data_IF_769922180330
#
_entry.id   IF_769922180330
#
_cell.length_a   1.000
_cell.length_b   1.000
_cell.length_c   1.000
_cell.angle_alpha   90.00
_cell.angle_beta   90.00
_cell.angle_gamma   90.00
#
_symmetry.space_group_name_H-M   'P 1'
#
loop_
_entity.id
_entity.type
_entity.pdbx_description
1 polymer ?
#
# COMPACT_ATOMS: atom_id res chain seq x y z
N UNK A 1 -5.08 20.66 25.14
CA UNK A 1 -5.39 19.82 24.19
C UNK A 1 -4.80 20.52 22.69
N UNK A 2 -3.43 20.13 22.27
CA UNK A 2 -2.72 20.58 20.90
C UNK A 2 -3.91 19.85 19.39
N UNK A 3 -4.17 20.51 18.66
CA UNK A 3 -4.59 20.22 17.90
C UNK A 3 -3.45 19.60 16.51
N UNK A 4 -3.46 18.10 16.49
CA UNK A 4 -2.88 17.59 15.52
C UNK A 4 -3.39 18.46 14.16
N UNK A 5 -2.24 18.40 13.31
CA UNK A 5 -2.56 19.89 12.60
C UNK A 5 -1.57 18.42 10.91
N UNK A 6 -2.35 17.95 10.67
CA UNK A 6 -1.96 17.07 9.21
C UNK A 6 -2.62 17.81 8.18
N UNK A 7 -1.92 18.59 7.79
CA UNK A 7 -2.46 19.53 6.31
C UNK A 7 -1.66 18.50 5.55
N UNK A 8 -2.76 18.38 4.10
CA UNK A 8 -1.98 18.28 2.74
C UNK A 8 -2.86 17.64 2.30
N UNK A 9 -3.79 18.56 1.57
CA UNK A 9 -4.23 18.17 -0.23
C UNK A 9 -5.10 19.48 -0.95
N UNK A 10 -4.47 20.52 -1.53
CA UNK A 10 -5.27 20.83 -2.89
C UNK A 10 -4.18 20.96 -3.68
N UNK A 11 -4.39 20.50 -5.42
CA UNK A 11 -4.63 20.64 -6.23
C UNK A 11 -4.84 20.24 -7.58
N UNK A 12 -6.39 20.34 -8.07
CA UNK A 12 -6.76 20.04 -9.36
C UNK A 12 -7.80 19.31 -9.56
N UNK A 13 -8.88 20.06 -10.03
CA UNK A 13 -10.16 19.42 -10.69
C UNK A 13 -10.25 20.71 -11.99
N UNK A 14 -10.21 20.18 -13.09
CA UNK A 14 -11.94 20.38 -14.18
C UNK A 14 -11.32 20.24 -15.28
N UNK A 15 -11.88 19.16 -15.79
CA UNK A 15 -13.08 19.13 -16.92
C UNK A 15 -13.39 17.96 -17.57
N UNK A 16 -14.86 17.74 -17.29
CA UNK A 16 -15.39 16.61 -18.33
C UNK A 16 -17.01 17.16 -19.15
N UNK A 17 -16.33 17.20 -20.33
CA UNK A 17 -17.78 16.49 -20.46
C UNK A 17 -17.81 16.82 -22.21
N UNK A 18 -18.68 15.88 -23.02
CA UNK A 18 -18.75 15.75 -24.63
C UNK A 18 -18.77 14.51 -24.72
N UNK A 19 -19.66 13.89 -24.54
CA UNK A 19 -20.91 12.47 -25.19
C UNK A 19 -21.03 13.07 -26.98
N UNK A 20 -21.27 11.71 -27.14
CA UNK A 20 -21.62 11.73 -28.56
C UNK A 20 -21.85 10.34 -28.92
N UNK A 21 -23.50 10.11 -29.05
CA UNK A 21 -24.05 8.58 -29.34
C UNK A 21 -23.80 8.25 -30.60
N UNK A 22 -23.76 6.92 -30.77
CA UNK A 22 -23.76 6.27 -32.48
C UNK A 22 -24.43 5.08 -32.15
N UNK A 23 -26.06 5.07 -32.60
CA UNK A 23 -26.87 4.23 -32.77
C UNK A 23 -26.06 3.32 -34.37
N UNK A 24 -26.49 1.88 -34.14
CA UNK A 24 -27.02 1.06 -35.28
C UNK A 24 -27.03 -0.64 -35.02
N UNK A 25 -28.12 -0.79 -35.14
CA UNK A 25 -29.13 -2.21 -36.56
C UNK A 25 -28.02 -3.58 -36.35
N UNK A 26 -28.77 -4.52 -35.88
CA UNK A 26 -29.34 -5.88 -36.14
C UNK A 26 -28.23 -6.21 -37.43
N UNK A 27 -28.08 -7.30 -37.08
CA UNK A 27 -28.28 -8.80 -38.32
C UNK A 27 -28.68 -9.47 -37.65
N UNK A 28 -29.42 -10.61 -38.21
CA UNK A 28 -29.71 -11.92 -37.75
C UNK A 28 -28.68 -13.01 -38.07
N UNK A 29 -28.43 -14.48 -37.55
CA UNK A 29 -28.12 -15.61 -38.04
C UNK A 29 -28.04 -16.31 -36.94
N UNK A 30 -29.12 -17.12 -37.32
CA UNK A 30 -29.94 -18.12 -36.82
C UNK A 30 -28.68 -19.50 -37.82
N UNK A 31 -27.76 -20.47 -37.15
CA UNK A 31 -28.08 -22.15 -37.80
C UNK A 31 -27.80 -22.77 -36.46
N UNK A 32 -28.76 -23.78 -35.97
CA UNK A 32 -28.89 -25.12 -35.34
C UNK A 32 -27.73 -25.99 -35.78
N UNK A 33 -27.52 -26.61 -34.10
CA UNK A 33 -27.05 -28.19 -34.61
C UNK A 33 -27.48 -28.73 -33.30
N UNK A 34 -27.62 -30.21 -33.76
CA UNK A 34 -28.10 -31.07 -32.50
C UNK A 34 -26.87 -31.58 -31.75
N UNK A 35 -26.48 -31.99 -30.67
CA UNK A 35 -25.84 -32.31 -29.93
C UNK A 35 -26.71 -33.38 -28.71
N UNK A 36 -26.97 -34.66 -29.32
CA UNK A 36 -26.99 -35.86 -28.67
C UNK A 36 -26.78 -35.65 -26.83
N UNK A 37 -28.15 -35.91 -26.32
CA UNK A 37 -27.34 -36.71 -25.02
C UNK A 37 -26.66 -37.85 -24.55
N UNK A 38 -26.42 -37.81 -23.61
CA UNK A 38 -25.46 -39.02 -23.20
C UNK A 38 -25.69 -38.99 -21.22
N UNK A 39 -27.10 -39.84 -21.08
CA UNK A 39 -27.55 -40.34 -20.10
C UNK A 39 -25.94 -40.81 -18.84
N UNK A 40 -25.35 -39.95 -17.65
CA UNK A 40 -24.26 -40.99 -17.18
C UNK A 40 -24.64 -40.04 -15.83
N UNK A 41 -24.83 -41.04 -14.68
CA UNK A 41 -24.59 -41.25 -13.41
C UNK A 41 -25.15 -40.07 -12.52
N UNK A 42 -26.43 -40.33 -12.18
CA UNK A 42 -27.32 -40.34 -10.77
C UNK A 42 -26.38 -40.52 -9.46
N UNK A 43 -25.08 -40.16 -8.89
CA UNK A 43 -24.79 -39.93 -7.83
C UNK A 43 -25.82 -39.05 -6.88
N UNK A 44 -26.52 -39.21 -6.44
CA UNK A 44 -27.44 -37.76 -5.63
C UNK A 44 -26.50 -36.37 -4.78
N UNK A 45 -25.95 -36.23 -5.41
CA UNK A 45 -25.43 -34.69 -5.16
C UNK A 45 -26.28 -33.96 -4.31
N UNK A 46 -25.91 -33.95 -2.87
CA UNK A 46 -26.91 -33.13 -1.95
C UNK A 46 -26.88 -31.72 -2.61
N UNK A 47 -27.20 -31.24 -3.28
CA UNK A 47 -26.98 -30.20 -3.86
C UNK A 47 -28.04 -28.64 -2.59
N UNK A 48 -26.81 -28.07 -2.22
CA UNK A 48 -26.91 -27.18 -1.06
C UNK A 48 -26.94 -25.67 -1.68
N UNK A 49 -28.11 -25.03 -1.27
CA UNK A 49 -28.18 -23.48 -1.69
C UNK A 49 -27.00 -22.81 -0.83
N UNK A 50 -25.85 -22.62 -1.83
CA UNK A 50 -24.63 -22.13 -1.06
C UNK A 50 -24.76 -20.15 -1.15
N UNK A 51 -26.14 -19.46 -1.63
CA UNK A 51 -26.17 -18.55 -1.27
C UNK A 51 -27.24 -17.93 -0.36
N UNK A 52 -27.38 -19.18 0.31
CA UNK A 52 -27.83 -18.89 1.92
C UNK A 52 -27.35 -18.96 3.61
N UNK A 53 -27.29 -18.69 4.12
CA UNK A 53 -26.75 -19.05 5.37
C UNK A 53 -27.18 -20.39 5.45
N UNK A 54 -28.28 -20.80 5.69
CA UNK A 54 -29.28 -22.13 6.33
C UNK A 54 -28.30 -22.93 5.31
N UNK A 55 -28.03 -22.94 3.69
CA UNK A 55 -27.33 -24.11 3.00
C UNK A 55 -26.27 -24.21 3.38
N UNK A 56 -25.06 -22.99 4.21
CA UNK A 56 -23.93 -23.35 4.46
C UNK A 56 -23.90 -24.32 5.73
N UNK A 57 -24.80 -24.01 6.83
CA UNK A 57 -25.33 -24.59 7.75
C UNK A 57 -25.60 -26.09 7.45
N UNK A 58 -26.34 -26.26 6.69
CA UNK A 58 -26.53 -27.68 6.01
C UNK A 58 -25.07 -28.52 5.70
N UNK A 59 -24.72 -27.84 4.79
CA UNK A 59 -23.44 -28.00 4.13
C UNK A 59 -22.79 -28.73 4.76
N UNK A 60 -22.51 -27.68 5.81
CA UNK A 60 -20.96 -28.06 6.78
C UNK A 60 -21.54 -28.50 8.22
N UNK A 61 -22.75 -29.15 7.81
CA UNK A 61 -22.75 -29.83 9.74
C UNK A 61 -22.49 -30.83 9.80
N UNK A 62 -21.98 -31.72 9.06
CA UNK A 62 -21.42 -33.18 9.44
C UNK A 62 -20.10 -33.22 10.11
N UNK A 63 -19.42 -31.76 10.28
CA UNK A 63 -18.14 -31.92 10.65
C UNK A 63 -18.15 -31.42 12.85
N UNK A 64 -17.75 -32.31 12.95
CA UNK A 64 -17.87 -32.47 14.67
C UNK A 64 -16.94 -31.04 15.42
N UNK A 65 -16.28 -30.33 14.81
CA UNK A 65 -16.08 -29.10 15.39
C UNK A 65 -16.76 -27.72 14.62
N UNK A 66 -16.85 -26.89 15.52
CA UNK A 66 -17.95 -25.62 15.27
C UNK A 66 -16.41 -24.59 15.08
N UNK A 67 -16.45 -23.69 13.68
CA UNK A 67 -15.57 -22.40 13.56
C UNK A 67 -16.18 -21.87 14.29
N UNK A 68 -15.00 -21.01 15.68
CA UNK A 68 -15.05 -19.95 16.41
C UNK A 68 -16.10 -19.03 15.62
N UNK A 69 -16.62 -18.47 16.92
CA UNK A 69 -17.33 -16.90 16.60
C UNK A 69 -16.74 -15.89 16.40
N UNK A 70 -17.03 -15.19 15.18
CA UNK A 70 -16.06 -13.72 14.94
C UNK A 70 -16.46 -12.84 15.64
N UNK A 71 -15.49 -12.12 16.34
CA UNK A 71 -15.36 -10.69 17.24
C UNK A 71 -15.30 -9.71 16.20
N UNK A 72 -16.38 -8.84 16.81
CA UNK A 72 -16.04 -7.02 15.84
C UNK A 72 -15.19 -6.59 16.94
N UNK A 73 -14.30 -5.69 16.57
CA UNK A 73 -13.30 -4.72 17.21
C UNK A 73 -13.91 -3.17 17.31
N UNK A 74 -14.32 -3.13 16.01
CA UNK A 74 -15.03 -1.86 15.54
C UNK A 74 -15.65 -1.62 14.60
N UNK A 75 -16.21 -0.14 14.52
CA UNK A 75 -17.63 -0.86 13.71
C UNK A 75 -17.60 1.29 13.77
N UNK A 76 -17.67 1.44 12.38
CA UNK A 76 -18.10 3.12 11.81
C UNK A 76 -18.89 3.48 10.25
N UNK A 77 -19.64 3.87 10.13
CA UNK A 77 -19.98 4.36 9.07
C UNK A 77 -19.13 5.68 8.66
N UNK A 78 -18.23 5.47 7.50
CA UNK A 78 -18.08 6.80 6.65
C UNK A 78 -18.96 7.52 6.12
N UNK A 79 -18.84 8.57 5.50
CA UNK A 79 -19.07 9.59 5.09
C UNK A 79 -19.79 9.47 3.89
N UNK A 80 -18.82 8.86 2.67
CA UNK A 80 -19.51 8.01 1.78
C UNK A 80 -20.82 7.35 1.67
N UNK A 81 -21.10 6.94 2.72
CA UNK A 81 -22.46 5.81 2.90
C UNK A 81 -21.53 3.95 3.04
N UNK A 82 -20.77 4.09 3.10
CA UNK A 82 -20.08 3.03 3.48
C UNK A 82 -20.17 2.82 5.07
N UNK A 83 -20.42 1.64 5.28
CA UNK A 83 -19.68 1.46 7.05
C UNK A 83 -18.97 0.25 6.78
N UNK A 84 -18.32 0.28 7.60
CA UNK A 84 -16.58 -0.16 7.79
C UNK A 84 -16.38 -1.40 9.55
N UNK A 85 -16.30 -2.56 9.26
CA UNK A 85 -16.74 -3.62 10.05
C UNK A 85 -15.57 -4.14 10.16
N UNK A 86 -14.68 -4.17 11.34
CA UNK A 86 -13.49 -4.47 11.99
C UNK A 86 -13.04 -5.77 12.96
N UNK A 87 -12.57 -6.67 12.70
CA UNK A 87 -12.56 -7.86 13.54
C UNK A 87 -11.49 -8.96 13.59
N UNK A 88 -11.46 -10.00 14.57
CA UNK A 88 -10.94 -11.37 14.33
C UNK A 88 -12.06 -12.45 14.47
N UNK A 89 -11.27 -13.33 14.05
CA UNK A 89 -11.73 -14.64 13.63
C UNK A 89 -10.39 -15.80 13.55
N UNK A 90 -10.77 -17.12 13.36
CA UNK A 90 -9.83 -17.91 13.08
C UNK A 90 -8.91 -17.54 11.91
N UNK A 91 -8.13 -17.79 11.56
CA UNK A 91 -7.05 -17.55 10.32
C UNK A 91 -7.47 -18.47 9.64
N UNK A 92 -7.39 -18.08 8.24
CA UNK A 92 -7.90 -18.45 6.81
C UNK A 92 -9.31 -18.96 6.58
N UNK A 93 -10.48 -18.44 7.95
CA UNK A 93 -11.75 -18.51 7.77
C UNK A 93 -12.04 -17.78 6.47
N UNK A 94 -13.24 -18.04 5.72
CA UNK A 94 -13.99 -17.83 4.53
C UNK A 94 -15.33 -16.59 5.92
N UNK A 95 -15.24 -15.55 5.75
CA UNK A 95 -16.34 -14.85 6.45
C UNK A 95 -17.28 -14.24 5.67
N UNK A 96 -18.63 -14.39 6.19
CA UNK A 96 -20.00 -14.03 5.59
C UNK A 96 -20.39 -13.29 6.27
N UNK A 97 -21.11 -11.85 5.09
CA UNK A 97 -21.60 -10.81 6.00
C UNK A 97 -23.27 -11.89 5.15
N UNK A 98 -24.76 -11.56 5.78
CA UNK A 98 -25.23 -12.39 6.00
C UNK A 98 -26.45 -10.82 6.45
N UNK A 99 -27.86 -11.06 5.22
CA UNK A 99 -28.67 -10.02 5.05
C UNK A 99 -30.09 -10.58 5.25
N UNK A 100 -30.80 -11.03 6.22
CA UNK A 100 -32.57 -11.61 6.09
C UNK A 100 -32.20 -12.78 5.72
N UNK A 101 -31.14 -13.59 6.08
CA UNK A 101 -30.78 -15.14 5.91
C UNK A 101 -29.74 -15.49 4.50
N UNK A 102 -29.24 -14.57 3.43
CA UNK A 102 -28.90 -14.34 1.97
C UNK A 102 -27.67 -13.89 2.43
N UNK A 103 -26.62 -14.91 2.01
CA UNK A 103 -25.41 -14.31 2.12
C UNK A 103 -25.24 -12.91 0.90
N UNK A 104 -24.42 -11.76 1.32
CA UNK A 104 -24.54 -10.59 0.68
C UNK A 104 -23.06 -10.49 0.23
N UNK A 105 -22.11 -10.35 1.20
CA UNK A 105 -20.83 -10.85 0.93
C UNK A 105 -20.36 -11.69 1.38
N UNK A 106 -18.88 -12.43 0.75
CA UNK A 106 -17.62 -12.89 1.21
C UNK A 106 -16.52 -12.72 1.01
N UNK A 107 -15.57 -12.45 2.06
CA UNK A 107 -14.02 -12.21 2.33
C UNK A 107 -13.26 -13.73 2.88
N UNK A 108 -12.19 -13.56 2.58
CA UNK A 108 -11.39 -14.88 3.64
C UNK A 108 -10.11 -14.00 4.43
N UNK A 109 -10.31 -14.02 5.91
CA UNK A 109 -9.74 -13.79 6.94
C UNK A 109 -8.46 -13.93 6.59
N UNK A 110 -7.49 -12.74 7.06
CA UNK A 110 -5.74 -13.01 6.80
C UNK A 110 -4.93 -12.81 8.60
N UNK A 111 -4.51 -13.47 8.74
CA UNK A 111 -3.80 -13.97 9.78
C UNK A 111 -5.21 -13.95 11.35
N UNK A 112 -6.16 -14.15 10.92
CA UNK A 112 -7.31 -14.07 12.13
C UNK A 112 -7.79 -13.37 11.99
N UNK A 113 -7.84 -12.03 10.92
CA UNK A 113 -8.41 -10.44 11.15
C UNK A 113 -9.20 -10.42 10.06
N UNK A 114 -10.52 -9.75 10.12
CA UNK A 114 -11.26 -9.34 8.88
C UNK A 114 -11.49 -7.73 8.57
N UNK A 115 -11.67 -7.26 7.80
CA UNK A 115 -12.11 -5.72 7.18
C UNK A 115 -13.10 -5.93 6.58
N UNK A 116 -14.72 -5.58 6.46
CA UNK A 116 -15.77 -5.89 5.65
C UNK A 116 -16.59 -4.38 5.43
N UNK A 117 -16.77 -3.86 4.43
CA UNK A 117 -17.74 -3.46 4.03
C UNK A 117 -18.76 -3.30 3.78
N UNK A 118 -19.87 -2.21 3.73
CA UNK A 118 -21.76 -2.34 3.61
C UNK A 118 -21.56 -1.41 3.00
N UNK A 119 -22.52 -0.97 1.89
CA UNK A 119 -22.64 0.15 1.36
C UNK A 119 -24.14 0.49 1.92
N UNK A 120 -24.35 1.61 2.37
CA UNK A 120 -26.06 1.75 2.78
C UNK A 120 -26.21 2.91 1.96
N UNK A 121 -27.15 3.26 1.59
CA UNK A 121 -27.99 4.15 1.26
C UNK A 121 -28.70 5.13 2.12
N UNK A 122 -28.92 6.46 1.86
CA UNK A 122 -29.10 7.47 2.63
C UNK A 122 -30.71 7.16 3.31
N UNK A 123 -31.00 6.20 3.25
CA UNK A 123 -32.62 6.00 3.74
C UNK A 123 -32.58 4.80 4.98
N UNK A 124 -31.60 4.38 4.56
CA UNK A 124 -31.24 3.06 5.59
C UNK A 124 -30.44 3.61 7.16
N UNK A 125 -31.44 3.79 8.13
CA UNK A 125 -31.13 4.52 9.15
C UNK A 125 -31.04 2.94 10.55
N UNK A 126 -31.56 1.97 9.96
CA UNK A 126 -30.73 0.85 10.37
C UNK A 126 -30.76 -0.49 9.40
N UNK A 127 -29.33 -1.23 9.24
CA UNK A 127 -29.00 -1.97 8.86
C UNK A 127 -28.82 -3.34 9.59
N UNK A 128 -29.78 -4.37 9.75
CA UNK A 128 -29.37 -5.29 10.93
C UNK A 128 -28.52 -6.28 9.71
N UNK A 129 -27.35 -6.70 10.06
CA UNK A 129 -26.63 -7.71 9.63
C UNK A 129 -25.92 -8.84 10.26
N UNK A 130 -25.77 -10.06 10.23
CA UNK A 130 -25.37 -11.12 10.60
C UNK A 130 -23.69 -11.58 10.51
N UNK A 131 -22.61 -11.54 11.13
CA UNK A 131 -21.27 -11.90 10.65
C UNK A 131 -21.08 -13.41 10.66
N UNK A 132 -20.90 -14.48 10.21
CA UNK A 132 -20.55 -15.25 10.52
C UNK A 132 -18.97 -16.12 10.05
N UNK A 133 -18.25 -17.21 10.45
CA UNK A 133 -17.25 -17.60 9.89
C UNK A 133 -17.19 -19.03 9.42
N UNK A 134 -16.43 -19.54 8.58
CA UNK A 134 -15.78 -21.15 7.93
C UNK A 134 -14.72 -21.26 8.23
N UNK A 135 -14.26 -22.25 8.50
CA UNK A 135 -13.04 -22.76 9.09
C UNK A 135 -12.46 -23.76 8.18
N UNK A 136 -11.49 -24.26 7.27
CA UNK A 136 -11.33 -25.33 6.57
C UNK A 136 -11.76 -26.57 7.81
N UNK A 137 -12.55 -27.82 7.66
CA UNK A 137 -12.78 -28.89 8.45
C UNK A 137 -13.57 -28.52 9.40
N UNK A 138 -13.99 -27.47 9.60
CA UNK A 138 -15.35 -27.07 10.66
C UNK A 138 -16.83 -26.83 10.25
N UNK A 139 -17.36 -26.84 11.06
CA UNK A 139 -18.98 -26.53 10.77
C UNK A 139 -18.98 -24.80 11.04
N UNK A 140 -20.12 -24.42 10.36
CA UNK A 140 -20.37 -22.82 10.26
C UNK A 140 -20.55 -21.96 11.67
N UNK A 141 -19.83 -21.51 11.96
CA UNK A 141 -19.60 -20.24 13.57
C UNK A 141 -20.94 -20.15 13.70
N UNK A 142 -21.22 -19.60 15.01
CA UNK A 142 -22.54 -18.98 15.58
C UNK A 142 -22.00 -17.42 14.78
N UNK A 143 -23.35 -16.51 14.96
CA UNK A 143 -23.74 -15.38 14.72
C UNK A 143 -22.62 -14.34 15.09
N UNK A 144 -22.46 -13.74 14.88
CA UNK A 144 -22.27 -12.12 15.64
C UNK A 144 -23.32 -11.22 14.95
N UNK A 145 -24.49 -10.63 15.50
CA UNK A 145 -25.71 -9.94 15.17
C UNK A 145 -25.01 -8.17 15.28
N UNK A 146 -25.14 -7.51 14.58
CA UNK A 146 -24.93 -5.73 14.58
C UNK A 146 -25.57 -5.38 13.55
N UNK A 147 -25.91 -3.60 13.78
CA UNK A 147 -26.91 -3.06 12.83
C UNK A 147 -25.46 -1.59 12.80
N UNK A 148 -25.78 -1.07 11.41
CA UNK A 148 -25.03 -0.09 10.94
C UNK A 148 -26.19 0.64 10.37
N UNK A 149 -25.84 2.01 10.22
CA UNK A 149 -26.79 2.97 9.98
C UNK A 149 -26.03 4.43 9.18
N UNK A 150 -26.81 4.53 8.19
CA UNK A 150 -26.07 6.35 7.53
C UNK A 150 -25.61 7.15 8.10
N UNK A 151 -25.15 7.82 7.98
CA UNK A 151 -24.88 8.56 8.40
C UNK A 151 -24.29 10.27 7.78
N UNK A 152 -24.97 11.42 7.79
CA UNK A 152 -25.01 12.20 7.24
C UNK A 152 -24.36 13.36 7.95
N UNK A 153 -22.81 12.94 8.32
CA UNK A 153 -21.52 13.98 9.09
C UNK A 153 -20.64 13.75 8.72
N UNK A 154 -19.22 14.31 8.56
CA UNK A 154 -18.44 13.91 8.39
C UNK A 154 -17.27 14.24 9.92
N UNK A 155 -17.11 12.92 10.15
CA UNK A 155 -16.06 12.23 10.98
C UNK A 155 -14.68 12.36 11.76
N UNK A 156 -14.24 12.12 9.66
CA UNK A 156 -12.83 12.37 9.80
C UNK A 156 -12.77 12.49 8.19
N UNK A 157 -11.90 13.65 7.92
CA UNK A 157 -11.96 14.40 6.40
C UNK A 157 -11.25 13.67 5.75
N UNK A 158 -10.76 12.18 5.79
CA UNK A 158 -9.91 11.39 4.97
C UNK A 158 -10.30 10.68 4.74
N UNK A 159 -11.68 9.97 5.07
CA UNK A 159 -12.43 8.45 4.99
C UNK A 159 -12.40 7.69 3.70
N UNK A 160 -12.49 9.02 2.46
CA UNK A 160 -12.78 8.92 0.86
C UNK A 160 -11.28 8.78 0.29
N UNK A 161 -10.17 8.75 1.20
CA UNK A 161 -8.79 8.47 0.60
C UNK A 161 -8.47 6.89 0.57
N UNK A 162 -9.34 5.90 1.67
CA UNK A 162 -9.23 4.34 1.70
C UNK A 162 -10.42 3.93 1.37
N UNK A 163 -9.47 2.54 0.18
CA UNK A 163 -10.43 1.32 -0.12
C UNK A 163 -9.97 0.45 0.40
N UNK A 164 -11.15 -0.11 0.93
CA UNK A 164 -10.97 -1.46 1.42
C UNK A 164 -11.17 -2.87 0.28
N UNK A 165 -9.99 -3.38 0.07
CA UNK A 165 -9.46 -4.35 -0.56
C UNK A 165 -10.55 -5.88 0.19
N UNK A 166 -9.50 -6.75 -0.87
CA UNK A 166 -10.13 -7.92 -0.55
C UNK A 166 -8.63 -8.79 1.27
N UNK A 167 -9.63 -9.61 1.92
CA UNK A 167 -9.03 -9.82 2.94
C UNK A 167 -8.46 -8.93 3.39
N UNK A 168 -9.04 -7.78 3.86
CA UNK A 168 -9.16 -6.86 4.67
C UNK A 168 -8.10 -5.51 4.46
N UNK A 169 -7.45 -6.03 3.10
CA UNK A 169 -6.46 -4.78 2.83
C UNK A 169 -6.81 -3.63 2.58
N UNK A 170 -6.09 -2.37 3.10
CA UNK A 170 -6.46 -1.31 2.88
C UNK A 170 -5.33 -0.64 1.94
N UNK A 171 -6.09 0.38 1.12
CA UNK A 171 -5.53 0.83 -0.18
C UNK A 171 -5.25 2.62 0.23
N UNK A 172 -4.77 3.15 -0.50
CA UNK A 172 -5.10 4.40 -0.90
C UNK A 172 -5.35 4.89 -1.99
N UNK A 173 -6.46 5.63 -1.78
CA UNK A 173 -7.47 5.42 -3.48
C UNK A 173 -6.31 6.42 -4.17
N UNK A 174 -5.61 7.17 -3.80
CA UNK A 174 -4.81 8.19 -4.74
C UNK A 174 -3.85 7.31 -5.39
N UNK A 175 -4.09 6.44 -4.98
CA UNK A 175 -2.82 5.13 -6.04
C UNK A 175 -3.66 4.51 -7.14
N UNK A 176 -4.54 4.82 -7.15
CA UNK A 176 -5.62 4.01 -7.95
C UNK A 176 -5.23 4.60 -9.81
N UNK A 177 -5.35 6.20 -10.14
CA UNK A 177 -5.36 6.35 -11.28
C UNK A 177 -3.70 5.93 -11.78
N UNK A 178 -3.05 5.35 -11.08
CA UNK A 178 -1.11 5.16 -11.47
C UNK A 178 -1.49 3.29 -11.60
N UNK A 179 -2.64 2.64 -10.69
CA UNK A 179 -2.71 1.22 -10.84
C UNK A 179 -3.40 0.54 -12.19
N UNK A 180 -4.32 1.75 -12.67
CA UNK A 180 -5.49 1.36 -13.75
C UNK A 180 -4.91 2.00 -15.13
N UNK A 181 -3.09 3.07 -14.66
CA UNK A 181 -3.19 3.63 -16.14
C UNK A 181 -3.01 2.32 -17.31
N UNK A 182 -3.34 2.99 -18.81
CA UNK A 182 -3.12 2.15 -19.95
C UNK A 182 -2.53 3.15 -20.60
N UNK A 183 -2.31 4.51 -20.76
CA UNK A 183 -1.82 5.43 -21.55
C UNK A 183 -0.39 6.10 -21.53
N UNK A 184 0.47 5.34 -20.51
CA UNK A 184 1.87 5.73 -20.50
C UNK A 184 2.51 7.13 -20.42
N UNK A 185 3.61 7.20 -21.10
CA UNK A 185 4.12 8.72 -21.62
C UNK A 185 4.64 8.85 -22.52
N UNK A 186 3.82 10.16 -23.17
CA UNK A 186 4.07 10.08 -24.21
C UNK A 186 5.56 10.84 -24.98
N UNK A 187 6.31 10.78 -26.01
CA UNK A 187 6.72 10.72 -26.76
C UNK A 187 7.91 12.11 -26.51
N UNK A 188 7.17 13.06 -26.14
CA UNK A 188 7.01 14.88 -25.99
C UNK A 188 7.28 14.58 -24.51
N UNK A 189 6.90 14.16 -23.81
CA UNK A 189 6.71 14.25 -22.09
C UNK A 189 8.46 13.08 -21.90
N UNK A 190 8.53 12.13 -22.25
CA UNK A 190 9.98 11.39 -22.44
C UNK A 190 10.59 12.05 -22.70
N UNK A 191 10.93 12.74 -23.48
CA UNK A 191 11.73 13.84 -24.36
C UNK A 191 12.24 14.82 -23.54
N UNK A 192 11.43 15.59 -22.61
CA UNK A 192 11.27 16.72 -22.05
C UNK A 192 11.71 15.95 -20.53
N UNK A 193 11.53 15.09 -20.02
CA UNK A 193 12.09 14.20 -19.50
C UNK A 193 13.46 14.08 -18.87
N UNK A 194 14.41 13.54 -20.65
CA UNK A 194 15.44 13.19 -20.48
C UNK A 194 16.23 14.33 -20.72
N UNK A 195 15.70 15.14 -21.67
CA UNK A 195 16.82 16.62 -21.59
C UNK A 195 16.93 17.22 -19.85
N UNK A 196 15.67 17.02 -19.00
CA UNK A 196 15.68 18.01 -18.07
C UNK A 196 16.92 17.49 -16.98
N UNK A 197 17.05 16.00 -17.29
CA UNK A 197 17.76 15.21 -16.11
C UNK A 197 19.25 15.07 -16.81
N UNK A 198 19.68 15.06 -18.01
CA UNK A 198 20.62 15.63 -18.69
C UNK A 198 21.43 16.88 -18.54
N UNK A 199 20.46 17.47 -18.16
CA UNK A 199 21.08 19.13 -17.58
C UNK A 199 21.16 19.26 -16.35
N UNK A 200 20.12 18.32 -15.58
CA UNK A 200 21.03 18.05 -13.78
C UNK A 200 21.88 17.60 -13.89
N UNK A 201 21.95 15.80 -14.29
CA UNK A 201 23.67 15.82 -14.05
C UNK A 201 24.54 16.26 -15.01
N UNK A 202 24.17 17.10 -15.52
CA UNK A 202 25.39 17.92 -16.40
C UNK A 202 26.12 18.97 -15.28
N UNK A 203 25.03 19.68 -14.68
CA UNK A 203 25.03 20.73 -13.91
C UNK A 203 26.07 20.36 -12.33
N UNK A 204 25.34 18.77 -12.11
CA UNK A 204 25.86 18.49 -10.78
C UNK A 204 27.09 17.80 -10.75
N UNK A 205 27.31 17.19 -12.23
CA UNK A 205 28.95 16.71 -12.02
C UNK A 205 30.19 17.10 -12.43
N UNK A 206 29.83 18.46 -12.60
CA UNK A 206 30.90 19.67 -12.50
C UNK A 206 31.38 20.14 -10.80
N UNK A 207 30.41 19.70 -10.05
CA UNK A 207 30.80 19.94 -8.88
C UNK A 207 31.34 18.24 -7.86
N UNK A 208 31.09 17.30 -8.69
CA UNK A 208 31.23 15.64 -8.60
C UNK A 208 30.16 15.23 -7.62
N UNK A 209 29.20 15.73 -7.48
CA UNK A 209 27.81 15.21 -6.90
C UNK A 209 27.31 14.28 -8.08
N UNK A 210 26.41 13.64 -7.59
CA UNK A 210 25.55 12.65 -8.35
C UNK A 210 24.24 12.81 -8.09
N UNK A 211 23.26 11.92 -8.83
CA UNK A 211 21.81 12.09 -8.84
C UNK A 211 21.10 10.30 -8.50
N UNK A 212 20.79 9.98 -7.52
CA UNK A 212 20.23 9.01 -7.57
C UNK A 212 18.72 9.18 -7.57
N UNK A 213 17.46 8.66 -8.08
CA UNK A 213 16.43 8.01 -8.50
C UNK A 213 16.36 6.59 -7.47
N UNK A 214 15.58 6.63 -6.34
CA UNK A 214 14.66 5.38 -5.86
C UNK A 214 13.12 5.60 -6.04
N UNK A 215 13.20 4.69 -6.67
CA UNK A 215 11.62 4.43 -7.61
C UNK A 215 10.74 3.58 -6.52
N UNK A 216 10.10 3.13 -6.48
CA UNK A 216 9.06 2.47 -5.42
C UNK A 216 7.66 2.66 -5.97
N UNK A 217 6.92 0.81 -5.88
CA UNK A 217 5.99 0.74 -6.63
C UNK A 217 4.80 1.19 -5.28
N UNK A 218 3.57 1.13 -5.59
CA UNK A 218 2.46 1.37 -4.88
C UNK A 218 2.21 0.08 -4.53
N UNK A 219 1.38 0.02 -3.21
CA UNK A 219 1.17 -1.46 -2.74
C UNK A 219 0.12 -2.15 -3.80
N UNK A 220 -0.71 -1.20 -4.21
CA UNK A 220 -1.56 -1.96 -5.15
C UNK A 220 -0.25 -2.45 -6.50
N UNK A 221 -0.01 -2.12 -6.80
CA UNK A 221 1.32 -2.84 -7.98
C UNK A 221 1.73 -4.41 -7.35
N UNK A 222 2.21 -3.90 -6.31
CA UNK A 222 2.68 -5.34 -5.93
C UNK A 222 1.60 -6.59 -5.44
N UNK A 223 0.64 -5.90 -4.27
CA UNK A 223 -0.67 -6.33 -4.16
C UNK A 223 -1.67 -6.67 -4.78
N UNK A 224 -2.05 -6.91 -6.28
CA UNK A 224 -2.78 -6.56 -7.05
C UNK A 224 -4.23 -7.70 -6.84
N UNK A 225 -3.96 -8.66 -6.28
CA UNK A 225 -4.58 -9.97 -5.91
C UNK A 225 -5.67 -9.46 -4.30
N UNK A 226 -5.30 -8.59 -3.77
CA UNK A 226 -5.98 -7.70 -2.51
C UNK A 226 -6.87 -6.47 -3.13
N UNK A 227 -6.90 -5.91 -4.31
CA UNK A 227 -7.26 -5.21 -4.97
C UNK A 227 -9.10 -5.27 -5.22
N UNK A 228 -9.73 -5.28 -5.04
CA UNK A 228 -11.33 -5.13 -6.10
C UNK A 228 -11.15 -5.71 -6.85
N UNK A 229 -12.33 -6.66 -7.38
CA UNK A 229 -12.50 -6.98 -8.56
C UNK A 229 -12.87 -6.21 -9.76
N UNK A 230 -13.70 -4.84 -9.42
CA UNK A 230 -13.77 -4.05 -10.76
C UNK A 230 -12.95 -2.88 -11.01
N UNK A 231 -11.35 -3.04 -9.76
CA UNK A 231 -10.87 -1.98 -10.30
C UNK A 231 -9.36 -2.82 -10.85
N UNK A 232 -9.23 -3.03 -12.05
CA UNK A 232 -8.38 -3.61 -13.11
C UNK A 232 -7.31 -2.41 -13.39
N UNK A 233 -5.89 -3.90 -13.19
CA UNK A 233 -4.81 -3.52 -13.39
C UNK A 233 -4.48 -2.77 -14.69
N UNK A 234 -4.18 -1.80 -14.97
CA UNK A 234 -3.28 -1.44 -16.33
C UNK A 234 -2.55 -1.89 -16.84
N UNK A 235 -1.97 -2.10 -18.06
CA UNK A 235 -1.26 -3.02 -18.80
C UNK A 235 0.00 -2.22 -18.92
N UNK A 236 0.26 -0.84 -18.70
CA UNK A 236 1.31 -0.04 -18.77
C UNK A 236 1.73 0.27 -17.97
N UNK A 237 3.03 -0.05 -17.64
CA UNK A 237 3.78 0.39 -16.19
C UNK A 237 4.84 2.04 -16.52
N UNK A 238 3.75 2.68 -15.61
CA UNK A 238 4.55 3.93 -15.96
C UNK A 238 5.61 4.34 -15.25
N UNK A 239 5.37 3.74 -14.23
CA UNK A 239 6.81 3.71 -13.58
C UNK A 239 8.52 3.58 -13.89
N UNK A 240 7.90 2.01 -14.85
CA UNK A 240 9.19 1.91 -15.71
C UNK A 240 9.43 2.62 -16.94
N UNK A 241 8.38 3.22 -17.29
CA UNK A 241 8.70 4.53 -18.52
C UNK A 241 9.12 5.61 -18.08
N UNK A 242 9.00 5.70 -16.71
CA UNK A 242 9.35 6.93 -15.88
C UNK A 242 11.40 6.52 -15.68
N UNK A 243 11.66 5.04 -15.23
CA UNK A 243 12.83 4.18 -14.93
C UNK A 243 13.60 4.62 -16.12
N UNK A 244 12.85 4.47 -17.14
CA UNK A 244 14.31 4.54 -18.74
C UNK A 244 14.51 5.77 -18.92
N UNK A 245 13.44 7.00 -18.67
CA UNK A 245 13.24 8.18 -19.04
C UNK A 245 14.47 8.79 -18.07
N UNK A 246 14.99 8.58 -16.88
CA UNK A 246 15.35 8.73 -15.91
C UNK A 246 16.92 8.60 -16.31
N UNK A 247 17.44 6.81 -16.66
CA UNK A 247 18.02 6.60 -16.71
C UNK A 247 19.09 7.01 -18.47
N UNK A 248 17.92 7.38 -19.59
CA UNK A 248 18.25 7.87 -20.65
C UNK A 248 18.94 8.94 -20.75
N UNK A 249 18.35 9.99 -19.10
CA UNK A 249 18.96 11.01 -19.11
C UNK A 249 20.25 11.34 -17.91
N UNK A 250 20.85 9.81 -17.69
CA UNK A 250 22.07 10.14 -17.22
C UNK A 250 22.23 9.80 -15.96
N UNK A 251 20.86 10.00 -15.29
CA UNK A 251 21.18 9.16 -13.66
C UNK A 251 21.29 7.91 -13.52
N UNK A 252 21.37 7.96 -12.20
CA UNK A 252 21.26 6.13 -11.57
C UNK A 252 20.02 5.91 -10.54
N UNK A 253 19.40 4.93 -11.55
CA UNK A 253 17.86 4.68 -11.16
C UNK A 253 17.99 3.29 -10.59
N UNK A 254 17.27 3.09 -8.98
CA UNK A 254 16.97 2.00 -8.72
C UNK A 254 15.58 1.54 -8.68
N UNK A 255 15.10 0.76 -9.36
CA UNK A 255 13.51 0.65 -9.29
C UNK A 255 13.60 -0.67 -8.70
N UNK A 256 12.62 -0.49 -7.70
CA UNK A 256 12.13 -1.26 -6.64
C UNK A 256 11.26 -2.30 -7.32
N UNK A 257 10.44 -2.00 -8.08
CA UNK A 257 9.17 -2.86 -8.98
C UNK A 257 9.51 -4.33 -9.00
N UNK A 258 10.76 -4.50 -9.63
CA UNK A 258 10.97 -6.59 -9.76
C UNK A 258 11.75 -7.05 -8.83
N UNK A 259 12.46 -6.07 -7.83
CA UNK A 259 12.95 -6.36 -6.67
C UNK A 259 11.51 -7.08 -5.76
N UNK A 260 10.71 -6.31 -5.10
CA UNK A 260 9.42 -6.19 -4.75
C UNK A 260 8.59 -7.53 -4.94
N UNK A 261 8.90 -7.79 -6.38
CA UNK A 261 7.36 -8.71 -7.18
C UNK A 261 8.13 -10.23 -6.34
N UNK A 262 9.92 -10.10 -6.49
CA UNK A 262 10.48 -11.08 -6.18
C UNK A 262 10.52 -11.64 -4.93
N UNK A 263 10.57 -10.55 -4.10
CA UNK A 263 10.42 -10.95 -2.54
C UNK A 263 9.18 -11.16 -1.95
N UNK A 264 8.06 -10.96 -2.73
CA UNK A 264 6.49 -11.26 -2.36
C UNK A 264 5.96 -12.96 -2.01
N UNK A 265 5.84 -13.41 -0.96
CA UNK A 265 5.28 -14.20 -0.75
C UNK A 265 6.09 -15.34 -0.19
N UNK A 266 7.08 -14.56 0.61
CA UNK A 266 8.41 -14.81 1.41
C UNK A 266 7.93 -14.75 2.87
N UNK A 267 8.90 -14.95 3.84
CA UNK A 267 8.51 -15.10 5.56
C UNK A 267 7.80 -13.50 5.91
N UNK A 268 8.25 -12.60 5.26
CA UNK A 268 7.87 -11.05 5.62
C UNK A 268 7.09 -10.53 4.94
N UNK A 269 6.24 -9.81 5.70
CA UNK A 269 5.38 -8.38 4.76
C UNK A 269 6.15 -7.48 3.91
N UNK A 270 5.86 -7.35 2.88
CA UNK A 270 6.43 -6.10 2.14
C UNK A 270 6.17 -4.70 2.34
N UNK A 271 4.76 -5.06 2.46
CA UNK A 271 4.00 -3.60 3.16
C UNK A 271 2.77 -3.81 4.52
N UNK A 272 2.87 -3.23 5.31
CA UNK A 272 1.49 -3.11 6.32
C UNK A 272 0.44 -2.93 5.61
N UNK A 273 -0.53 -3.28 5.87
CA UNK A 273 -1.84 -4.27 5.62
C UNK A 273 -2.86 -3.13 5.68
N UNK A 274 -2.45 -2.38 6.91
CA UNK A 274 -3.70 -1.17 7.69
C UNK A 274 -2.71 -0.16 7.34
N UNK A 275 -1.91 0.06 6.64
CA UNK A 275 -1.06 1.30 6.58
C UNK A 275 -0.78 1.72 4.88
N UNK A 276 -0.19 2.87 4.65
CA UNK A 276 -0.06 3.38 3.39
C UNK A 276 1.43 3.06 3.07
N UNK A 277 2.53 2.64 4.23
CA UNK A 277 4.13 2.54 3.63
C UNK A 277 4.00 0.87 3.40
N UNK A 278 5.14 0.60 2.80
CA UNK A 278 5.81 -0.76 2.97
C UNK A 278 6.59 -0.37 4.35
N UNK A 279 6.60 -2.20 4.56
CA UNK A 279 7.98 -1.97 6.04
C UNK A 279 9.27 -2.05 5.66
N UNK A 280 9.54 -2.15 7.48
CA UNK A 280 11.26 -2.02 7.12
C UNK A 280 11.88 -3.21 6.22
N UNK A 281 11.26 -4.56 6.26
CA UNK A 281 11.63 -5.06 5.35
C UNK A 281 11.97 -4.69 4.59
N UNK A 282 10.88 -4.67 3.57
CA UNK A 282 11.08 -4.25 1.76
C UNK A 282 12.13 -3.01 1.95
N UNK A 283 12.24 -1.86 2.89
CA UNK A 283 12.96 -1.01 2.90
C UNK A 283 14.92 -1.16 2.78
N UNK A 284 14.57 -2.34 3.70
CA UNK A 284 15.97 -2.96 3.74
C UNK A 284 16.84 -3.17 2.10
N UNK A 285 15.89 -3.64 1.07
CA UNK A 285 16.84 -3.62 -0.04
C UNK A 285 16.55 -2.33 -1.08
N UNK A 286 16.21 -1.31 -0.62
CA UNK A 286 16.26 0.14 -1.13
C UNK A 286 17.66 0.28 -0.62
N UNK A 287 17.82 0.20 0.80
CA UNK A 287 18.67 0.56 1.33
C UNK A 287 20.12 -0.06 0.88
N UNK A 288 19.82 -1.39 1.03
CA UNK A 288 21.13 -2.36 0.39
C UNK A 288 21.29 -1.51 -0.98
N UNK A 289 21.04 -1.27 -2.10
CA UNK A 289 20.78 -0.81 -3.35
C UNK A 289 21.62 0.73 -3.31
N UNK A 290 21.16 1.12 -2.41
CA UNK A 290 21.79 2.53 -2.41
C UNK A 290 23.23 2.41 -1.98
N UNK A 291 22.82 1.50 -0.63
CA UNK A 291 24.67 1.33 0.02
C UNK A 291 25.41 0.62 -1.08
N UNK A 292 25.11 -0.58 -2.04
CA UNK A 292 25.87 -1.02 -3.07
C UNK A 292 26.46 0.04 -4.09
N UNK A 293 25.76 1.07 -4.12
CA UNK A 293 26.19 2.20 -5.31
C UNK A 293 27.31 3.02 -4.88
N UNK A 294 27.00 3.39 -3.51
CA UNK A 294 28.24 4.29 -2.91
C UNK A 294 29.59 3.45 -2.83
N UNK A 295 29.58 2.12 -2.23
CA UNK A 295 30.39 1.09 -2.07
C UNK A 295 31.26 1.18 -3.78
N UNK A 296 30.60 0.89 -4.82
CA UNK A 296 30.69 0.87 -6.04
C UNK A 296 31.63 2.00 -6.74
N UNK A 297 30.98 3.23 -5.90
CA UNK A 297 31.81 4.32 -6.05
C UNK A 297 32.67 4.83 -5.33
N UNK A 298 33.67 4.04 -4.15
CA UNK A 298 34.46 3.94 -3.52
C UNK A 298 34.61 4.24 -2.47
N UNK A 299 33.09 4.90 -1.65
CA UNK A 299 32.65 4.79 -0.18
C UNK A 299 32.41 3.73 0.39
N UNK A 300 34.00 3.00 0.97
CA UNK A 300 34.02 1.15 0.89
C UNK A 300 33.61 1.74 2.55
N UNK A 301 33.01 2.75 3.27
CA UNK A 301 32.38 2.70 4.62
C UNK A 301 30.99 2.66 4.72
N UNK A 302 30.39 2.74 3.52
CA UNK A 302 29.40 2.69 3.45
C UNK A 302 28.45 1.32 3.15
N UNK A 303 29.49 0.27 2.45
CA UNK A 303 28.77 -0.76 2.28
C UNK A 303 27.84 -1.52 3.20
N UNK A 304 26.29 -2.02 2.75
CA UNK A 304 25.43 -2.27 3.07
C UNK A 304 25.78 -3.28 4.15
N UNK A 305 25.09 -3.49 5.64
CA UNK A 305 24.99 -3.91 6.93
C UNK A 305 24.69 -5.17 5.92
N UNK A 306 25.28 -6.23 6.78
CA UNK A 306 24.24 -7.83 6.54
C UNK A 306 22.57 -7.77 7.02
N UNK A 307 22.15 -8.59 6.46
CA UNK A 307 20.62 -8.57 6.72
C UNK A 307 20.10 -9.08 7.86
N UNK A 308 21.39 -10.13 8.44
CA UNK A 308 21.01 -10.75 10.03
C UNK A 308 21.42 -9.68 10.56
N UNK A 309 21.69 -8.18 10.17
CA UNK A 309 22.27 -7.53 11.57
C UNK A 309 20.43 -6.83 12.36
N UNK A 310 19.58 -6.65 11.00
CA UNK A 310 18.38 -5.96 11.30
C UNK A 310 17.28 -6.86 11.86
N UNK A 311 17.51 -8.06 12.19
CA UNK A 311 16.79 -8.87 13.26
C UNK A 311 15.33 -8.63 12.83
N UNK A 312 14.14 -8.95 11.40
CA UNK A 312 13.36 -8.54 11.20
C UNK A 312 12.27 -9.56 11.87
N UNK A 313 11.06 -9.24 12.33
CA UNK A 313 10.35 -10.24 12.53
C UNK A 313 8.16 -9.59 12.57
N UNK A 314 7.33 -10.69 12.33
CA UNK A 314 6.25 -10.55 12.49
C UNK A 314 5.84 -10.21 13.54
N UNK A 315 5.34 -8.90 14.12
CA UNK A 315 4.59 -8.84 15.34
C UNK A 315 3.25 -8.58 15.26
N UNK A 316 2.43 -8.82 16.13
CA UNK A 316 0.89 -8.14 16.11
C UNK A 316 1.07 -6.66 16.83
N UNK A 317 0.81 -5.63 16.10
CA UNK A 317 0.44 -4.13 16.53
C UNK A 317 -0.80 -3.37 15.69
N UNK A 318 -0.70 -2.73 16.20
CA UNK A 318 -2.01 -1.69 16.21
C UNK A 318 -1.85 -0.77 14.67
N UNK A 319 -3.35 -1.29 14.61
CA UNK A 319 -3.39 -0.70 12.92
C UNK A 319 -2.98 0.35 12.78
N UNK A 320 -2.70 0.81 11.02
CA UNK A 320 -1.64 1.68 10.83
C UNK A 320 -2.64 2.73 9.84
N UNK A 321 -1.89 4.15 9.75
CA UNK A 321 -2.74 5.24 8.72
C UNK A 321 -3.85 4.94 8.35
N UNK A 322 -3.98 4.24 7.78
CA UNK A 322 -5.27 4.14 6.45
C UNK A 322 -6.81 3.57 7.57
N UNK A 323 -6.28 2.68 8.64
CA UNK A 323 -7.31 2.42 9.53
C UNK A 323 -7.78 3.73 10.23
N UNK A 324 -6.83 4.72 10.35
CA UNK A 324 -7.43 5.75 11.49
C UNK A 324 -7.66 6.41 10.39
N UNK A 325 -7.55 6.40 8.84
CA UNK A 325 -7.94 7.71 8.03
C UNK A 325 -9.66 7.46 7.90
N UNK A 326 -10.76 6.21 8.34
CA UNK A 326 -11.18 5.55 8.39
C UNK A 326 -12.18 6.16 9.21
N UNK A 327 -11.33 6.82 10.28
CA UNK A 327 -12.11 7.22 11.85
C UNK A 327 -12.17 5.82 12.81
N UNK A 328 -11.61 4.47 12.49
CA UNK A 328 -11.61 3.84 13.20
C UNK A 328 -10.59 4.31 14.19
N UNK A 329 -10.53 3.45 15.73
CA UNK A 329 -9.42 3.09 16.70
C UNK A 329 -8.10 2.77 16.63
N UNK A 330 -7.25 3.18 15.89
CA UNK A 330 -5.91 2.44 15.72
C UNK A 330 -5.61 1.37 16.86
N UNK A 331 -5.87 1.67 17.85
CA UNK A 331 -5.04 1.13 18.85
C UNK A 331 -6.06 -0.26 19.30
N UNK A 332 -7.65 -0.06 19.41
CA UNK A 332 -8.48 -1.34 19.22
C UNK A 332 -8.00 -2.69 18.44
N UNK A 333 -7.42 -2.35 17.06
CA UNK A 333 -7.26 -3.45 16.05
C UNK A 333 -5.96 -3.54 15.93
N UNK A 334 -5.60 -4.65 16.04
CA UNK A 334 -4.18 -5.44 15.69
C UNK A 334 -4.14 -5.97 15.24
N UNK A 335 -2.73 -5.74 13.93
CA UNK A 335 -2.70 -6.59 12.72
C UNK A 335 -1.23 -7.26 12.65
N UNK A 336 -0.98 -8.02 12.33
CA UNK A 336 0.52 -8.81 11.79
C UNK A 336 0.55 -7.60 10.86
N UNK A 337 2.56 -7.64 11.07
CA UNK A 337 3.35 -7.20 9.81
C UNK A 337 4.52 -7.09 10.37
N UNK A 338 5.77 -6.46 9.74
CA UNK A 338 6.69 -7.03 9.78
C UNK A 338 7.71 -5.85 10.04
N UNK A 339 8.23 -5.72 11.16
CA UNK A 339 9.44 -4.62 11.68
C UNK A 339 11.06 -5.67 12.12
N UNK A 340 11.19 -4.18 12.39
CA UNK A 340 12.84 -4.69 12.67
C UNK A 340 13.18 -4.23 14.04
N UNK A 341 14.82 -5.19 14.14
CA UNK A 341 15.04 -5.03 15.72
C UNK A 341 16.65 -4.98 15.21
N UNK A 342 17.34 -3.48 15.21
CA UNK A 342 18.58 -3.59 14.48
C UNK A 342 19.56 -3.58 16.14
N UNK A 343 20.42 -4.75 15.21
CA UNK A 343 21.62 -4.78 16.34
C UNK A 343 22.63 -3.62 16.54
N UNK A 344 22.77 -2.53 15.78
CA UNK A 344 23.68 -1.70 15.56
C UNK A 344 22.54 -0.15 15.79
N UNK A 345 24.28 0.59 16.44
CA UNK A 345 23.31 1.94 17.16
C UNK A 345 23.68 2.83 15.37
N UNK A 346 22.94 3.76 15.60
CA UNK A 346 22.73 4.66 14.26
C UNK A 346 22.48 6.28 15.14
N UNK A 347 23.32 7.34 14.18
CA UNK A 347 23.02 8.54 14.56
C UNK A 347 22.04 9.52 14.92
N UNK A 348 20.80 8.74 14.86
CA UNK A 348 19.72 9.43 15.13
C UNK A 348 19.09 8.95 15.83
N UNK A 349 18.44 10.29 16.81
CA UNK A 349 17.52 9.78 18.17
C UNK A 349 16.33 10.37 18.10
N UNK A 350 15.81 9.47 17.13
CA UNK A 350 14.32 9.80 16.44
C UNK A 350 13.50 8.29 16.26
N UNK A 351 12.52 8.20 16.62
CA UNK A 351 11.56 6.42 16.20
C UNK A 351 11.33 6.95 15.15
N UNK A 352 11.21 6.01 14.41
CA UNK A 352 10.46 5.85 13.42
C UNK A 352 8.72 5.82 13.24
N UNK A 353 8.58 5.08 14.54
CA UNK A 353 6.95 5.17 14.47
C UNK A 353 6.59 6.04 15.62
N UNK A 354 5.25 6.44 15.82
CA UNK A 354 4.83 7.23 16.67
C UNK A 354 4.54 6.43 18.01
N UNK A 355 4.78 5.06 18.24
CA UNK A 355 4.97 4.59 19.42
C UNK A 355 5.56 2.98 19.39
N UNK A 356 6.22 2.30 19.96
CA UNK A 356 6.78 0.85 19.47
C UNK A 356 5.53 0.03 19.08
N UNK A 357 4.33 -0.03 19.66
CA UNK A 357 3.01 -0.93 19.78
C UNK A 357 2.38 -0.62 18.20
N UNK A 358 2.93 0.53 17.42
CA UNK A 358 1.94 0.68 15.88
C UNK A 358 2.96 1.00 14.81
N UNK A 359 1.88 1.12 13.50
CA UNK A 359 2.75 1.40 12.48
C UNK A 359 2.68 2.61 11.84
N UNK A 360 2.17 3.67 12.80
CA UNK A 360 1.90 4.56 12.39
C UNK A 360 3.16 5.59 12.68
N UNK A 361 3.74 6.29 11.70
CA UNK A 361 5.50 6.62 11.31
C UNK A 361 4.63 8.01 12.61
N UNK A 362 5.73 8.65 12.69
CA UNK A 362 6.11 9.71 13.79
C UNK A 362 6.16 11.07 12.88
N UNK A 363 4.92 11.54 13.51
CA UNK A 363 4.98 12.84 12.57
C UNK A 363 6.42 13.67 13.08
N UNK A 364 7.07 13.55 13.49
CA UNK A 364 8.45 14.49 13.64
C UNK A 364 9.17 14.05 12.75
N UNK A 365 9.07 12.91 11.95
CA UNK A 365 9.85 12.46 10.89
C UNK A 365 9.44 13.40 9.57
N UNK A 366 8.50 14.06 9.41
CA UNK A 366 8.11 14.53 8.48
C UNK A 366 8.53 15.77 8.28
N UNK A 367 9.87 16.36 9.11
CA UNK A 367 10.25 17.56 9.20
C UNK A 367 11.74 17.74 8.44
N UNK A 368 12.54 18.61 8.15
CA UNK A 368 13.99 18.64 7.94
C UNK A 368 14.93 18.15 8.64
N UNK A 369 15.43 17.05 8.77
CA UNK A 369 16.61 15.95 9.14
C UNK A 369 17.89 16.37 9.25
N UNK A 370 19.00 16.82 9.76
CA UNK A 370 20.41 16.47 9.65
C UNK A 370 20.79 15.70 10.45
N UNK A 371 22.08 14.86 10.22
CA UNK A 371 22.80 13.52 11.20
C UNK A 371 24.17 13.84 10.56
N UNK A 372 24.78 13.90 11.66
CA UNK A 372 26.61 13.77 11.09
C UNK A 372 26.74 12.86 11.64
N UNK A 373 27.45 11.29 10.92
CA UNK A 373 28.27 10.14 11.61
C UNK A 373 29.67 10.54 11.73
N UNK A 374 29.89 10.50 12.66
CA UNK A 374 31.71 10.76 13.15
C UNK A 374 32.16 9.51 13.10
N UNK A 375 31.94 8.41 13.38
CA UNK A 375 31.91 6.95 13.41
C UNK A 375 32.78 6.32 12.21
N UNK A 376 32.55 6.66 10.71
CA UNK A 376 32.72 6.02 9.62
C UNK A 376 33.70 7.17 8.71
N UNK A 377 34.94 6.36 9.03
CA UNK A 377 35.50 6.83 7.59
C UNK A 377 35.11 6.67 5.84
N UNK A 378 35.71 7.14 5.54
CA UNK A 378 35.71 6.79 4.08
C UNK A 378 33.33 7.05 3.55
N UNK A 379 32.85 7.84 4.31
CA UNK A 379 31.13 7.71 3.91
C UNK A 379 30.86 8.81 3.04
N UNK A 380 30.11 9.06 2.53
CA UNK A 380 29.64 9.63 1.30
C UNK A 380 28.73 10.66 2.10
N UNK A 381 28.12 12.14 1.77
CA UNK A 381 27.23 12.77 2.37
C UNK A 381 26.00 13.30 0.99
N UNK A 382 25.24 12.81 1.71
CA UNK A 382 23.95 12.70 0.89
C UNK A 382 22.94 14.09 1.29
N UNK A 383 22.13 14.95 0.07
CA UNK A 383 20.71 15.38 0.56
C UNK A 383 19.98 14.41 -0.20
N UNK A 384 19.24 14.19 0.42
CA UNK A 384 17.38 13.30 0.21
C UNK A 384 16.45 14.10 -0.12
N UNK A 385 15.78 13.78 -1.06
CA UNK A 385 14.78 14.58 -1.45
C UNK A 385 13.32 13.36 -1.45
N UNK A 386 12.51 13.35 -0.62
CA UNK A 386 11.46 12.44 -0.10
C UNK A 386 10.25 12.26 0.19
N UNK A 387 9.80 11.10 -0.30
CA UNK A 387 8.54 10.78 0.54
C UNK A 387 8.58 10.06 1.74
N UNK A 388 7.28 9.79 2.44
CA UNK A 388 7.62 9.24 3.74
C UNK A 388 8.22 7.93 3.80
N UNK A 389 7.82 7.38 2.34
CA UNK A 389 8.33 5.80 2.53
C UNK A 389 9.79 5.89 2.86
N UNK A 390 10.64 6.95 3.09
CA UNK A 390 12.10 7.25 3.08
C UNK A 390 12.22 6.77 5.02
N UNK A 391 11.25 7.15 5.72
CA UNK A 391 11.49 6.81 7.03
C UNK A 391 11.49 5.37 7.40
N UNK A 392 11.09 4.33 6.57
CA UNK A 392 11.45 3.09 6.90
C UNK A 392 12.98 2.59 6.80
N UNK A 393 14.05 3.23 6.61
CA UNK A 393 15.27 3.84 6.37
C UNK A 393 16.20 4.58 6.66
N UNK A 394 15.89 5.74 6.83
CA UNK A 394 16.67 7.12 7.09
C UNK A 394 17.51 6.93 7.71
N UNK A 395 17.50 6.38 8.93
CA UNK A 395 18.13 5.88 9.99
C UNK A 395 19.66 5.27 9.85
N UNK A 396 19.62 4.40 9.50
CA UNK A 396 20.24 2.72 8.66
C UNK A 396 20.90 3.91 7.65
N UNK A 397 20.21 4.58 6.48
CA UNK A 397 21.16 5.68 5.56
C UNK A 397 22.11 6.07 6.56
N UNK A 398 21.54 7.22 7.38
CA UNK A 398 22.36 8.31 8.45
C UNK A 398 23.70 7.77 8.56
N UNK A 399 23.16 6.27 8.92
CA UNK A 399 24.71 5.42 9.60
C UNK A 399 25.61 4.94 8.43
N UNK A 400 25.28 4.96 7.57
CA UNK A 400 26.16 4.74 6.38
C UNK A 400 26.43 6.28 5.59
N UNK A 401 26.31 7.14 6.05
CA UNK A 401 26.93 8.39 5.42
C UNK A 401 27.66 9.05 6.67
N UNK A 402 28.48 9.95 6.11
CA UNK A 402 29.22 11.34 6.63
C UNK A 402 28.30 12.42 7.41
N UNK A 403 27.45 12.76 6.05
CA UNK A 403 26.22 13.92 6.29
C UNK A 403 25.56 13.53 5.71
N UNK A 404 23.86 13.72 6.18
CA UNK A 404 23.03 13.41 5.64
C UNK A 404 21.63 14.40 5.87
N UNK A 405 21.75 14.69 4.65
CA UNK A 405 20.21 16.21 4.83
C UNK A 405 19.29 15.85 4.22
N UNK A 406 17.68 15.20 5.00
CA UNK A 406 16.50 14.72 4.90
C UNK A 406 15.87 15.77 4.37
N UNK A 407 15.36 16.69 3.33
CA UNK A 407 14.59 17.24 3.34
C UNK A 407 12.70 17.02 3.77
N UNK A 408 12.31 17.56 4.50
CA UNK A 408 10.76 17.80 4.11
C UNK A 408 10.00 16.82 3.11
N UNK A 409 9.19 15.66 3.92
CA UNK A 409 8.45 14.98 2.46
C UNK A 409 7.95 16.10 1.66
N UNK A 410 8.06 15.47 0.58
CA UNK A 410 7.32 15.95 -1.09
C UNK A 410 8.00 17.31 -1.12
N UNK A 411 8.83 17.70 -0.67
CA UNK A 411 9.46 18.49 -1.23
C UNK A 411 11.14 18.22 -2.22
N UNK A 412 10.52 17.91 -3.54
CA UNK A 412 10.84 17.54 -4.82
C UNK A 412 11.64 18.80 -5.59
N UNK A 413 11.90 19.84 -5.16
CA UNK A 413 12.47 21.32 -5.97
C UNK A 413 14.10 20.83 -6.15
N UNK A 414 13.90 21.00 -7.36
CA UNK A 414 15.89 21.34 -7.71
C UNK A 414 15.92 22.15 -7.65
N UNK A 415 17.13 22.36 -6.35
CA UNK A 415 17.96 23.57 -6.12
C UNK A 415 19.03 23.32 -6.18
N UNK A 416 19.95 23.65 -7.13
CA UNK A 416 21.42 23.59 -7.66
C UNK A 416 22.39 24.56 -6.76
N UNK A 417 22.15 25.82 -6.27
CA UNK A 417 22.52 26.57 -4.95
C UNK A 417 22.71 25.77 -3.51
N UNK A 418 21.14 25.28 -3.39
CA UNK A 418 21.93 24.40 -1.80
C UNK A 418 22.13 23.46 -2.37
N UNK A 419 22.15 22.58 -3.23
CA UNK A 419 23.28 21.04 -3.56
C UNK A 419 24.51 22.05 -3.46
N UNK A 420 24.77 22.71 -4.64
CA UNK A 420 26.63 23.27 -4.35
C UNK A 420 27.04 24.05 -2.94
N UNK A 421 26.02 24.49 -1.94
CA UNK A 421 26.24 25.26 -0.74
C UNK A 421 26.74 24.06 0.09
N UNK A 422 25.79 22.72 0.14
CA UNK A 422 25.84 21.39 1.20
C UNK A 422 27.06 20.67 0.51
N UNK A 423 27.48 20.67 -0.59
CA UNK A 423 28.43 20.01 -1.19
C UNK A 423 28.59 18.23 -0.90
N UNK A 424 27.01 18.06 -1.65
CA UNK A 424 27.08 16.49 -1.15
C UNK A 424 27.55 15.87 -2.06
N UNK A 425 28.00 14.40 -1.98
CA UNK A 425 28.43 13.31 -2.86
C UNK A 425 27.58 12.94 -3.69
N UNK A 426 25.98 12.75 -3.16
CA UNK A 426 24.69 12.60 -4.02
C UNK A 426 23.96 13.37 -3.35
N UNK A 427 22.61 13.46 -3.97
CA UNK A 427 21.34 13.67 -4.40
C UNK A 427 20.24 12.86 -4.73
N UNK A 428 19.50 12.60 -4.12
CA UNK A 428 19.11 10.85 -3.94
C UNK A 428 17.59 11.65 -3.46
N UNK A 429 16.23 11.21 -5.28
CA UNK A 429 15.15 11.25 -5.03
C UNK A 429 14.57 10.02 -4.85
N UNK A 430 13.94 9.70 -3.71
CA UNK A 430 13.13 9.06 -2.37
C UNK A 430 11.67 8.67 -2.77
N UNK A 431 11.05 8.05 -4.01
CA UNK A 431 9.49 8.37 -4.44
C UNK A 431 8.95 7.25 -4.31
N UNK A 432 7.13 7.26 -4.31
CA UNK A 432 6.60 6.49 -4.52
C UNK A 432 5.95 6.62 -5.91
N UNK A 433 5.41 5.66 -6.50
CA UNK A 433 4.65 5.90 -7.97
C UNK A 433 3.74 6.85 -7.88
N UNK A 434 2.91 7.02 -6.67
CA UNK A 434 1.68 8.26 -6.48
C UNK A 434 2.54 9.32 -6.73
N UNK A 435 3.80 10.21 -6.45
CA UNK A 435 4.49 10.95 -6.44
C UNK A 435 5.46 11.15 -7.39
N UNK A 436 5.75 10.17 -8.26
CA UNK A 436 6.62 10.63 -10.11
C UNK A 436 6.18 11.65 -10.47
N UNK A 437 4.80 11.82 -10.69
CA UNK A 437 4.50 13.41 -11.33
C UNK A 437 5.21 14.47 -10.61
N UNK A 438 5.66 14.71 -9.71
CA UNK A 438 6.22 15.44 -8.84
C UNK A 438 7.41 16.38 -9.11
N UNK A 439 8.62 14.95 -9.74
CA UNK A 439 9.71 15.46 -10.12
C UNK A 439 10.28 15.57 -11.77
N UNK A 440 8.78 15.32 -12.24
CA UNK A 440 8.90 15.99 -13.88
C UNK A 440 8.32 16.65 -14.46
N UNK A 441 7.64 17.29 -13.75
CA UNK A 441 7.33 18.83 -13.65
C UNK A 441 7.79 19.06 -14.53
#
# INVERSE_FOLDING_TARGET
MKKALCLILILVLAFLSGCGKGDTETSSGATGDESKTVSGDTSGETSFDETTIQGLIDKYSHFEYQTDKPVIVDSLTVTDGRAVISGYCEENSEVYLVEKGNITQKITSYKGTYIIEIILSEKETSKEVDIYAITEGKAVSRPIQTAVSYKNYVECEYQHYVRVGKAGWLFFTNTEPQYTNNEGLSENRKSRIISRIQSRVSNLSQQGTKIIYVLIPNPNEIYSEYMPEEIIKGTVSYREEIASALSEGGATVIDMGETLKNLKGGEFELYHRTDSHWTEYAAYFAYKAICEQFASDGFSGASPRDISEFGFKNERRAAGDLYFDLGLDETSFKTHSTFSDITFETPVDLPKYSADDRSRINDDCMEYMEFHNSAGQNKPSVLMMRDSYSIMLFDWLAERCGSSYFKPLWEFQFDANEISSLGVDYVIYFITDMNLNSIIR
#
